data_IF_597199187876
#
_entry.id   IF_597199187876
#
_cell.length_a   1.000
_cell.length_b   1.000
_cell.length_c   1.000
_cell.angle_alpha   90.00
_cell.angle_beta   90.00
_cell.angle_gamma   90.00
#
_symmetry.space_group_name_H-M   'P 1'
#
loop_
_entity.id
_entity.type
_entity.pdbx_description
1 polymer ?
#
# COMPACT_ATOMS: atom_id res chain seq x y z
N UNK A 1 20.09 4.47 -20.66
CA UNK A 1 19.41 3.48 -20.95
C UNK A 1 18.10 3.60 -20.49
N UNK A 2 16.97 4.09 -21.17
CA UNK A 2 15.75 4.35 -21.35
C UNK A 2 14.60 4.47 -20.66
N UNK A 3 14.84 5.65 -20.07
CA UNK A 3 13.24 6.22 -19.87
C UNK A 3 12.02 5.58 -20.29
N UNK A 4 11.37 4.97 -19.47
CA UNK A 4 9.64 4.18 -20.47
C UNK A 4 9.49 3.43 -18.86
N UNK A 5 9.63 4.52 -17.78
CA UNK A 5 8.51 4.00 -16.60
C UNK A 5 7.43 4.90 -16.08
N UNK A 6 7.04 6.18 -16.96
CA UNK A 6 6.22 7.00 -16.36
C UNK A 6 4.71 6.42 -17.52
N UNK A 7 4.07 5.92 -16.39
CA UNK A 7 2.74 5.69 -17.38
C UNK A 7 1.73 4.22 -17.46
N UNK A 8 2.49 3.17 -16.10
CA UNK A 8 1.91 2.27 -16.19
C UNK A 8 0.33 2.61 -15.75
N UNK A 9 -0.94 2.81 -15.97
CA UNK A 9 -2.08 3.32 -15.29
C UNK A 9 -2.43 1.73 -14.26
N UNK A 10 -2.89 1.76 -13.05
CA UNK A 10 -3.08 0.81 -12.03
C UNK A 10 -3.82 -0.38 -12.63
N UNK A 11 -4.47 -0.59 -14.31
CA UNK A 11 -4.52 -1.68 -14.78
C UNK A 11 -3.65 -2.70 -15.42
N UNK A 12 -2.30 -1.70 -15.52
CA UNK A 12 -0.88 -2.37 -16.22
C UNK A 12 -1.18 -2.86 -17.41
N UNK A 13 -1.95 -1.08 -18.34
CA UNK A 13 -2.19 -0.87 -19.75
C UNK A 13 -1.42 0.29 -19.81
N UNK A 14 -0.32 0.49 -20.92
CA UNK A 14 -0.22 1.52 -21.33
C UNK A 14 -1.32 2.54 -21.71
N UNK A 15 -1.68 4.09 -21.55
CA UNK A 15 -2.39 4.79 -22.20
C UNK A 15 -3.37 4.75 -23.31
N UNK A 16 -2.82 4.39 -24.27
CA UNK A 16 -3.42 4.07 -25.20
C UNK A 16 -4.15 2.30 -25.57
N UNK A 17 -3.86 1.50 -25.14
CA UNK A 17 -4.39 0.33 -24.49
C UNK A 17 -5.47 0.50 -23.50
N UNK A 18 -5.44 0.96 -22.50
CA UNK A 18 -6.54 1.42 -21.37
C UNK A 18 -7.61 2.24 -22.26
N UNK A 19 -7.24 3.25 -23.49
CA UNK A 19 -8.48 4.35 -23.68
C UNK A 19 -9.20 2.95 -24.97
N UNK A 20 -8.64 2.66 -25.63
CA UNK A 20 -9.37 1.28 -26.20
C UNK A 20 -9.40 0.38 -25.89
N UNK A 21 -9.14 -0.34 -24.22
CA UNK A 21 -9.81 -1.28 -23.72
C UNK A 21 -11.07 -0.25 -22.97
N UNK A 22 -11.61 0.86 -22.49
CA UNK A 22 -12.50 1.35 -22.30
C UNK A 22 -13.51 1.57 -23.26
N UNK A 23 -12.92 2.15 -24.37
CA UNK A 23 -14.19 1.78 -25.30
C UNK A 23 -14.76 0.76 -25.99
N UNK A 24 -13.87 -0.11 -25.68
CA UNK A 24 -14.64 -1.50 -26.01
C UNK A 24 -15.45 -2.19 -24.63
N UNK A 25 -15.41 -1.63 -23.14
CA UNK A 25 -16.53 -1.68 -22.69
C UNK A 25 -17.64 -1.36 -22.55
N UNK A 26 -17.87 0.13 -23.31
CA UNK A 26 -18.77 0.63 -23.66
C UNK A 26 -19.88 -0.20 -24.76
N UNK A 27 -19.34 -1.30 -25.64
CA UNK A 27 -19.60 -1.80 -26.75
C UNK A 27 -20.03 -3.41 -26.71
N UNK A 28 -20.99 -3.41 -26.68
CA UNK A 28 -21.31 -5.42 -27.27
C UNK A 28 -20.28 -5.97 -28.16
N UNK A 29 -19.75 -5.33 -28.93
CA UNK A 29 -18.40 -5.59 -29.70
C UNK A 29 -17.80 -4.42 -31.05
N UNK A 30 -16.84 -3.90 -31.15
CA UNK A 30 -16.03 -3.42 -32.63
C UNK A 30 -15.24 -3.87 -33.27
N UNK A 31 -15.18 -3.17 -34.24
CA UNK A 31 -14.00 -3.42 -35.37
C UNK A 31 -12.95 -2.51 -35.38
N UNK A 32 -11.61 -3.27 -35.75
CA UNK A 32 -10.69 -2.15 -35.92
C UNK A 32 -10.66 -0.95 -36.18
N UNK A 33 -11.26 -0.69 -37.20
CA UNK A 33 -11.83 0.53 -38.15
C UNK A 33 -12.72 1.82 -36.74
N UNK A 34 -13.55 0.96 -36.32
CA UNK A 34 -14.08 1.94 -35.30
C UNK A 34 -13.48 2.60 -34.30
N UNK A 35 -12.45 1.17 -33.89
CA UNK A 35 -11.87 1.49 -32.32
C UNK A 35 -11.40 2.64 -32.92
N UNK A 36 -10.33 2.80 -34.31
CA UNK A 36 -9.09 3.75 -34.52
C UNK A 36 -9.76 5.11 -34.89
N UNK A 37 -10.84 5.51 -35.44
CA UNK A 37 -11.57 6.43 -35.45
C UNK A 37 -12.12 6.99 -34.31
N UNK A 38 -12.50 6.26 -33.34
CA UNK A 38 -12.89 6.45 -32.19
C UNK A 38 -12.16 6.88 -31.01
N UNK A 39 -10.75 6.35 -30.58
CA UNK A 39 -9.31 6.59 -30.39
C UNK A 39 -8.40 7.76 -30.63
N UNK A 40 -8.83 8.04 -31.97
CA UNK A 40 -8.38 8.59 -32.85
C UNK A 40 -6.67 8.29 -32.89
N UNK A 41 -6.72 6.73 -33.11
CA UNK A 41 -5.43 6.34 -33.49
C UNK A 41 -5.14 5.85 -34.74
N UNK A 42 -4.13 5.73 -35.31
CA UNK A 42 -3.82 5.13 -37.07
C UNK A 42 -4.21 3.69 -36.60
N UNK A 43 -5.09 2.84 -37.94
CA UNK A 43 -5.91 1.61 -38.30
C UNK A 43 -4.89 0.17 -37.74
N UNK A 44 -3.29 0.82 -38.17
CA UNK A 44 -2.35 -0.34 -37.47
C UNK A 44 -2.03 -0.52 -36.16
N UNK A 45 -1.64 0.54 -35.50
CA UNK A 45 -1.76 0.71 -33.98
C UNK A 45 -2.38 0.00 -33.33
N UNK A 46 -3.96 0.68 -33.72
CA UNK A 46 -5.14 0.35 -33.18
C UNK A 46 -5.03 -1.18 -33.15
N UNK A 47 -4.89 -2.07 -34.39
CA UNK A 47 -4.39 -3.62 -34.58
C UNK A 47 -3.48 -4.29 -34.03
N UNK A 48 -2.16 -3.47 -33.25
CA UNK A 48 -1.43 -4.18 -32.44
C UNK A 48 -1.68 -3.97 -31.09
N UNK A 49 -2.23 -2.96 -30.95
CA UNK A 49 -2.85 -2.68 -29.58
C UNK A 49 -3.67 -3.97 -29.30
N UNK A 50 -4.86 -3.78 -29.96
CA UNK A 50 -5.75 -5.09 -29.85
C UNK A 50 -5.14 -6.35 -29.72
N UNK A 51 -4.48 -6.62 -30.84
CA UNK A 51 -3.62 -7.87 -30.36
C UNK A 51 -2.86 -8.33 -29.16
N UNK A 52 -2.38 -7.46 -28.77
CA UNK A 52 -1.85 -7.00 -27.07
C UNK A 52 -2.92 -7.10 -25.92
N UNK A 53 -4.32 -6.60 -26.03
CA UNK A 53 -5.32 -7.04 -25.79
C UNK A 53 -5.71 -8.19 -25.11
N UNK A 54 -5.99 -9.05 -26.50
CA UNK A 54 -6.14 -10.41 -26.68
C UNK A 54 -5.16 -10.85 -26.47
N UNK A 55 -3.88 -10.89 -26.42
CA UNK A 55 -2.87 -11.70 -25.81
C UNK A 55 -2.64 -10.96 -24.10
N UNK A 56 -3.31 -10.50 -23.57
CA UNK A 56 -3.45 -10.40 -22.00
C UNK A 56 -4.90 -10.49 -21.47
N UNK A 57 -5.42 -10.86 -22.26
CA UNK A 57 -6.82 -11.79 -21.91
C UNK A 57 -7.32 -10.70 -21.31
N UNK A 58 -7.68 -8.90 -21.95
CA UNK A 58 -8.88 -8.00 -21.77
C UNK A 58 -9.69 -7.91 -23.21
N UNK A 59 -9.44 -8.74 -24.11
CA UNK A 59 -10.24 -8.56 -25.04
C UNK A 59 -10.14 -9.75 -25.80
N UNK A 60 -11.40 -10.17 -26.69
CA UNK A 60 -11.23 -11.27 -27.38
C UNK A 60 -11.73 -11.62 -28.53
N UNK A 61 -11.34 -11.86 -29.45
CA UNK A 61 -11.97 -11.48 -31.02
C UNK A 61 -12.99 -12.90 -31.66
N UNK A 62 -14.01 -12.31 -31.87
CA UNK A 62 -14.82 -12.91 -32.79
C UNK A 62 -14.82 -13.54 -34.04
N UNK A 63 -15.29 -14.90 -34.52
CA UNK A 63 -15.27 -15.27 -35.69
C UNK A 63 -15.60 -14.23 -37.14
N UNK A 64 -16.04 -13.35 -37.02
CA UNK A 64 -16.16 -12.32 -37.69
C UNK A 64 -15.27 -10.57 -37.63
N UNK A 65 -13.90 -11.39 -36.90
CA UNK A 65 -12.84 -10.43 -36.85
C UNK A 65 -13.21 -8.72 -35.94
N UNK A 66 -14.54 -9.09 -35.20
CA UNK A 66 -14.56 -7.92 -34.23
C UNK A 66 -13.89 -8.73 -32.70
N UNK A 67 -13.84 -7.30 -32.04
CA UNK A 67 -13.68 -7.48 -30.47
C UNK A 67 -14.46 -7.07 -30.04
N UNK A 68 -14.29 -8.03 -28.72
CA UNK A 68 -15.28 -7.50 -27.60
C UNK A 68 -14.14 -7.55 -26.02
N UNK A 69 -14.59 -6.77 -24.96
CA UNK A 69 -14.32 -6.46 -23.91
C UNK A 69 -14.41 -7.67 -23.01
N UNK A 70 -13.24 -8.38 -22.59
CA UNK A 70 -13.49 -9.35 -20.95
C UNK A 70 -13.89 -8.35 -20.03
N UNK A 71 -14.69 -8.46 -19.08
CA UNK A 71 -15.23 -7.73 -17.92
C UNK A 71 -13.58 -7.85 -16.92
N UNK A 72 -13.62 -6.40 -16.54
CA UNK A 72 -12.53 -6.21 -15.70
C UNK A 72 -12.38 -6.84 -14.42
N UNK A 73 -13.40 -7.69 -13.95
CA UNK A 73 -13.24 -8.16 -12.54
C UNK A 73 -12.78 -9.57 -13.03
N UNK A 74 -12.98 -9.78 -14.03
CA UNK A 74 -12.10 -11.06 -14.54
C UNK A 74 -11.24 -11.29 -14.70
N UNK A 75 -11.00 -9.99 -15.47
CA UNK A 75 -9.20 -9.83 -15.78
C UNK A 75 -8.38 -10.08 -15.01
N UNK A 76 -8.39 -8.67 -14.14
CA UNK A 76 -8.21 -8.25 -13.25
C UNK A 76 -7.92 -8.56 -11.77
N UNK A 77 -9.28 -9.55 -11.31
CA UNK A 77 -9.27 -10.22 -10.23
C UNK A 77 -8.37 -11.52 -10.31
N UNK A 78 -8.12 -11.73 -11.52
CA UNK A 78 -7.26 -13.49 -12.15
C UNK A 78 -5.84 -12.78 -11.28
N UNK A 79 -5.32 -11.54 -12.04
CA UNK A 79 -4.12 -10.66 -11.71
C UNK A 79 -4.03 -10.65 -10.67
N UNK A 80 -4.58 -10.02 -9.57
CA UNK A 80 -4.60 -9.36 -8.30
C UNK A 80 -4.24 -11.08 -7.38
N UNK A 81 -5.21 -12.50 -7.57
CA UNK A 81 -5.18 -13.02 -7.43
C UNK A 81 -3.84 -13.79 -7.33
N UNK A 82 -2.97 -13.79 -8.69
CA UNK A 82 -1.92 -14.36 -8.88
C UNK A 82 -0.53 -13.66 -7.74
N UNK A 83 -0.81 -12.02 -7.86
CA UNK A 83 0.09 -11.47 -7.44
C UNK A 83 0.02 -11.24 -5.64
N UNK A 84 -1.18 -11.60 -5.38
CA UNK A 84 -1.11 -12.31 -3.74
C UNK A 84 -1.05 -13.33 -3.26
N UNK A 85 -0.78 -14.82 -4.08
CA UNK A 85 -0.19 -15.72 -3.93
C UNK A 85 1.12 -16.37 -4.52
N UNK A 86 1.82 -15.14 -5.30
CA UNK A 86 3.26 -14.92 -5.49
C UNK A 86 3.59 -14.34 -3.53
N UNK A 87 2.71 -13.23 -3.62
CA UNK A 87 3.43 -12.74 -1.84
C UNK A 87 3.47 -14.12 -0.78
N UNK A 88 2.33 -14.97 -0.74
CA UNK A 88 2.02 -15.41 0.26
C UNK A 88 3.24 -16.70 0.22
N UNK A 89 3.37 -17.31 -1.34
CA UNK A 89 4.35 -18.27 -1.67
C UNK A 89 5.63 -17.35 -0.88
N UNK A 90 6.23 -15.79 -1.45
CA UNK A 90 7.82 -15.87 -0.84
C UNK A 90 7.39 -15.49 0.93
N UNK A 91 6.36 -15.02 1.33
CA UNK A 91 6.28 -15.22 3.01
C UNK A 91 6.38 -16.87 3.26
N UNK A 92 5.53 -17.67 2.95
CA UNK A 92 6.20 -18.94 3.13
C UNK A 92 7.23 -19.48 3.14
N UNK A 93 8.17 -19.19 2.02
CA UNK A 93 9.57 -19.63 2.01
C UNK A 93 10.52 -18.31 3.18
N UNK A 94 9.92 -17.69 3.22
CA UNK A 94 10.90 -17.17 4.31
C UNK A 94 10.78 -17.18 5.78
N UNK A 95 9.42 -17.89 5.90
CA UNK A 95 8.95 -18.74 7.06
C UNK A 95 9.75 -20.10 7.10
N UNK A 96 10.06 -20.25 6.45
CA UNK A 96 10.57 -21.90 6.37
C UNK A 96 12.40 -21.60 6.17
N UNK A 97 12.39 -20.97 5.55
CA UNK A 97 14.46 -20.31 5.72
C UNK A 97 14.29 -20.04 7.10
N UNK A 98 13.62 -19.66 7.95
CA UNK A 98 13.50 -18.69 9.29
C UNK A 98 13.34 -20.12 9.85
N UNK A 99 12.48 -21.04 9.78
CA UNK A 99 12.78 -22.33 10.43
C UNK A 99 13.87 -23.07 10.11
N UNK A 100 14.39 -23.48 9.13
CA UNK A 100 15.64 -24.15 9.38
C UNK A 100 17.33 -23.90 9.75
N UNK A 101 17.07 -21.87 9.41
CA UNK A 101 17.95 -21.34 10.27
C UNK A 101 17.97 -21.61 12.24
N UNK A 102 16.81 -21.71 12.58
CA UNK A 102 16.52 -21.75 14.07
C UNK A 102 16.56 -23.52 13.94
N UNK A 103 16.96 -24.29 13.18
CA UNK A 103 16.75 -25.96 13.48
C UNK A 103 18.07 -26.35 13.39
N UNK A 104 19.16 -25.47 12.70
CA UNK A 104 20.27 -26.03 12.14
C UNK A 104 21.36 -24.80 13.59
N UNK A 105 21.74 -25.86 14.44
CA UNK A 105 23.03 -25.59 14.84
C UNK A 105 24.48 -26.26 14.17
N UNK A 106 24.61 -24.98 13.26
CA UNK A 106 26.00 -25.28 12.13
C UNK A 106 27.06 -25.03 13.09
N UNK A 107 28.12 -25.70 12.25
CA UNK A 107 29.04 -25.51 12.50
C UNK A 107 29.71 -24.59 11.11
N UNK A 108 28.70 -23.22 11.55
CA UNK A 108 28.91 -22.20 10.58
C UNK A 108 29.94 -21.27 10.81
N UNK A 109 31.15 -20.96 10.02
CA UNK A 109 32.28 -20.14 10.35
C UNK A 109 31.85 -18.77 10.55
N UNK A 110 32.30 -18.09 11.61
CA UNK A 110 32.47 -17.16 12.00
C UNK A 110 31.62 -15.48 11.94
N UNK A 111 31.31 -15.69 9.94
CA UNK A 111 30.65 -14.71 9.54
C UNK A 111 29.55 -14.68 9.23
N UNK A 112 29.01 -15.97 9.42
CA UNK A 112 27.17 -15.67 9.46
C UNK A 112 26.56 -15.64 10.65
N UNK A 113 27.21 -15.49 12.03
CA UNK A 113 26.56 -15.26 13.25
C UNK A 113 26.63 -13.83 13.26
N UNK A 114 27.45 -12.69 12.25
CA UNK A 114 26.89 -11.55 12.47
C UNK A 114 25.57 -10.98 10.98
N UNK A 115 26.05 -11.82 10.51
CA UNK A 115 24.21 -11.52 9.68
C UNK A 115 22.79 -11.79 10.52
N UNK A 116 23.10 -12.40 11.59
CA UNK A 116 21.48 -13.09 12.40
C UNK A 116 21.58 -12.23 13.68
N UNK A 117 21.12 -11.22 14.20
CA UNK A 117 20.98 -10.94 15.98
C UNK A 117 19.41 -11.18 16.20
N UNK A 118 19.13 -12.15 17.34
CA UNK A 118 18.30 -12.74 17.95
C UNK A 118 18.22 -11.85 19.41
N UNK A 119 17.23 -10.61 19.16
CA UNK A 119 17.03 -9.81 20.23
C UNK A 119 15.24 -10.23 21.18
N UNK A 120 15.98 -10.13 22.63
CA UNK A 120 14.56 -10.89 23.29
C UNK A 120 14.52 -10.03 24.43
N UNK A 121 13.18 -9.39 24.10
CA UNK A 121 12.51 -8.84 25.38
C UNK A 121 11.92 -7.01 24.63
N UNK A 122 10.83 -6.20 25.27
CA UNK A 122 10.59 -5.23 24.38
C UNK A 122 11.82 -4.05 24.88
N UNK A 123 12.19 -3.87 25.74
CA UNK A 123 13.34 -2.99 26.16
C UNK A 123 14.27 -3.29 24.85
N UNK A 124 15.26 -4.03 24.83
CA UNK A 124 16.17 -4.75 24.59
C UNK A 124 15.60 -4.50 22.74
N UNK A 125 14.32 -4.80 22.26
CA UNK A 125 14.12 -4.93 20.91
C UNK A 125 13.70 -3.23 20.80
N UNK A 126 13.84 -2.19 21.42
CA UNK A 126 12.82 -1.04 21.76
C UNK A 126 14.65 -0.10 21.11
N UNK A 127 15.45 -0.70 22.06
CA UNK A 127 16.98 -0.01 22.27
C UNK A 127 17.16 -0.51 20.64
N UNK A 128 17.18 -1.45 20.30
CA UNK A 128 18.35 -2.53 19.09
C UNK A 128 17.34 -1.20 17.49
N UNK A 129 15.86 -1.12 17.97
CA UNK A 129 15.12 -0.28 17.05
C UNK A 129 15.56 1.36 16.69
N UNK A 130 15.73 1.56 18.03
CA UNK A 130 16.58 3.25 17.94
C UNK A 130 17.87 3.16 17.22
N UNK A 131 18.49 2.37 17.45
CA UNK A 131 20.39 2.50 17.13
C UNK A 131 19.78 1.83 15.39
N UNK A 132 19.70 1.56 15.17
CA UNK A 132 19.23 0.92 13.64
C UNK A 132 18.16 2.14 12.72
N UNK A 133 17.60 2.49 13.36
CA UNK A 133 16.83 4.24 13.12
C UNK A 133 17.84 5.01 13.21
N UNK A 134 19.08 5.04 14.19
CA UNK A 134 19.99 6.41 14.12
C UNK A 134 20.56 5.78 12.65
N UNK A 135 20.81 4.56 12.46
CA UNK A 135 21.64 4.25 11.28
C UNK A 135 20.97 4.52 10.04
N UNK A 136 20.03 5.14 9.84
CA UNK A 136 19.25 5.44 8.43
C UNK A 136 19.47 6.78 7.41
N UNK A 137 20.02 6.52 6.58
CA UNK A 137 20.41 7.29 5.30
C UNK A 137 19.30 8.15 4.49
N UNK A 138 18.62 7.36 4.40
CA UNK A 138 17.31 6.93 2.51
C UNK A 138 16.18 6.96 3.34
N UNK A 139 15.91 5.79 3.98
CA UNK A 139 14.48 5.38 4.14
C UNK A 139 14.29 4.88 5.57
N UNK A 140 13.22 4.28 6.36
CA UNK A 140 12.76 3.80 7.00
C UNK A 140 11.16 3.20 6.62
N UNK A 141 10.98 1.84 6.03
CA UNK A 141 10.05 1.26 5.81
C UNK A 141 9.53 0.56 7.04
N UNK A 142 8.13 0.56 7.16
CA UNK A 142 7.42 -0.29 8.65
C UNK A 142 6.36 -0.89 8.43
N UNK A 143 6.03 -2.21 8.62
CA UNK A 143 4.88 -3.10 8.88
C UNK A 143 4.52 -2.64 10.36
N UNK A 144 3.17 -2.27 10.30
CA UNK A 144 2.57 -1.80 11.78
C UNK A 144 1.07 -2.89 11.76
N UNK A 145 1.55 -3.59 12.71
CA UNK A 145 0.15 -4.71 12.69
C UNK A 145 0.32 -4.86 14.19
N UNK A 146 -1.31 -5.29 15.06
CA UNK A 146 -1.36 -5.05 16.14
C UNK A 146 -0.86 -6.79 16.60
N UNK A 147 -0.03 -6.96 18.18
CA UNK A 147 -0.24 -5.89 19.22
C UNK A 147 0.71 -5.26 18.94
N UNK A 148 0.53 -3.80 19.22
CA UNK A 148 1.64 -2.91 19.36
C UNK A 148 2.41 -3.13 20.84
N UNK A 149 3.82 -3.66 20.73
CA UNK A 149 4.81 -3.73 21.72
C UNK A 149 5.63 -3.16 21.57
N UNK A 150 5.98 -2.47 20.18
CA UNK A 150 6.72 -1.47 20.31
C UNK A 150 6.65 0.16 20.97
N UNK A 151 6.65 0.92 21.33
CA UNK A 151 6.24 2.52 21.68
C UNK A 151 6.57 3.24 19.97
N UNK A 152 6.29 4.20 19.52
CA UNK A 152 6.78 5.21 18.83
C UNK A 152 7.81 5.57 19.40
N UNK A 153 8.59 5.85 18.23
CA UNK A 153 10.00 6.78 18.19
C UNK A 153 10.36 8.25 18.88
N UNK A 154 11.15 8.25 19.68
CA UNK A 154 11.45 9.20 20.30
C UNK A 154 10.76 10.62 19.21
N UNK A 155 9.96 11.58 19.28
CA UNK A 155 9.82 12.32 18.40
C UNK A 155 10.98 13.31 17.57
N UNK A 156 11.48 14.13 19.08
CA UNK A 156 12.79 14.84 18.53
C UNK A 156 14.29 13.77 17.95
N UNK A 157 14.25 12.23 18.14
CA UNK A 157 14.78 11.86 16.65
C UNK A 157 14.42 11.11 15.58
N UNK A 158 13.57 11.44 15.67
CA UNK A 158 12.26 11.17 14.47
C UNK A 158 12.37 12.69 13.43
N UNK A 159 12.36 13.86 14.14
CA UNK A 159 12.74 15.10 13.59
C UNK A 159 13.75 15.04 12.76
N UNK A 160 14.65 14.88 13.66
CA UNK A 160 16.44 14.87 13.11
C UNK A 160 16.53 13.99 12.11
N UNK A 161 16.07 12.80 11.60
CA UNK A 161 16.37 11.71 10.69
C UNK A 161 15.49 12.67 9.72
N UNK A 162 13.97 13.14 9.82
CA UNK A 162 13.57 13.71 8.70
C UNK A 162 14.18 15.23 8.29
N UNK A 163 14.60 15.82 8.94
CA UNK A 163 16.25 17.15 8.86
C UNK A 163 16.64 16.32 8.02
N UNK A 164 17.67 15.52 7.96
CA UNK A 164 18.12 14.39 7.32
C UNK A 164 18.18 14.25 6.08
N UNK A 165 16.69 14.43 6.12
CA UNK A 165 16.39 13.85 4.48
C UNK A 165 15.80 11.93 4.58
N UNK A 166 16.01 11.84 5.53
CA UNK A 166 15.34 10.35 5.84
C UNK A 166 13.92 10.26 5.53
N UNK A 167 13.53 9.29 4.64
CA UNK A 167 12.10 9.19 4.06
C UNK A 167 11.07 8.07 5.33
N UNK A 168 10.30 8.37 5.77
CA UNK A 168 9.40 7.29 6.41
C UNK A 168 8.10 6.63 5.67
N UNK A 169 8.43 5.80 4.94
CA UNK A 169 7.05 4.82 5.25
C UNK A 169 6.25 4.02 6.24
N UNK A 170 5.05 4.02 6.33
CA UNK A 170 4.22 3.25 6.81
C UNK A 170 3.28 2.51 6.13
N UNK A 171 3.12 0.95 6.08
CA UNK A 171 2.39 0.14 5.96
C UNK A 171 1.22 -0.50 7.56
N UNK A 172 0.51 0.70 7.58
CA UNK A 172 -0.68 0.01 8.28
C UNK A 172 -1.65 -1.33 8.41
N UNK A 173 -1.74 -2.33 9.16
CA UNK A 173 -2.60 -3.34 9.37
C UNK A 173 -3.72 -2.68 9.67
N UNK A 174 -5.00 -2.60 8.63
CA UNK A 174 -6.74 -2.60 9.28
C UNK A 174 -6.61 -2.63 10.54
N UNK A 175 -6.31 -3.51 11.00
CA UNK A 175 -6.51 -4.60 12.43
C UNK A 175 -5.57 -3.47 13.29
N UNK A 176 -5.03 -2.53 12.97
CA UNK A 176 -4.43 -1.67 14.18
C UNK A 176 -5.77 -0.47 14.43
N UNK A 177 -6.60 -0.26 13.33
CA UNK A 177 -7.46 0.75 13.65
C UNK A 177 -8.59 0.07 14.54
N UNK A 178 -8.25 -0.75 14.76
CA UNK A 178 -9.60 -1.70 15.84
C UNK A 178 -9.10 -1.96 17.12
N UNK A 179 -8.10 -2.06 16.95
CA UNK A 179 -7.36 -2.69 18.03
C UNK A 179 -6.12 -1.56 19.18
N UNK A 180 -5.97 -0.79 18.39
CA UNK A 180 -5.25 0.52 18.79
C UNK A 180 -6.12 1.40 19.78
N UNK A 181 -6.88 1.36 20.86
CA UNK A 181 -7.61 2.33 21.54
C UNK A 181 -7.21 3.61 21.28
N UNK A 182 -6.01 4.24 21.34
CA UNK A 182 -5.40 5.70 21.59
C UNK A 182 -5.48 5.97 20.16
N UNK A 183 -4.88 5.13 18.81
CA UNK A 183 -4.57 5.65 17.46
C UNK A 183 -3.40 6.59 17.95
N UNK A 184 -2.28 5.92 19.06
CA UNK A 184 -1.80 6.85 19.20
C UNK A 184 0.07 6.83 18.05
N UNK A 185 -0.13 5.71 17.17
CA UNK A 185 1.00 5.30 16.64
C UNK A 185 0.33 5.99 15.12
N UNK A 186 -0.82 6.17 14.68
CA UNK A 186 -1.64 6.41 13.42
C UNK A 186 -1.55 7.96 13.65
N UNK A 187 -1.48 8.59 15.01
CA UNK A 187 -1.74 9.92 14.80
C UNK A 187 -0.13 10.98 14.79
N UNK A 188 0.60 10.18 15.73
CA UNK A 188 1.76 10.97 15.44
C UNK A 188 2.47 10.87 13.94
N UNK A 189 2.23 9.39 13.32
CA UNK A 189 3.14 9.03 12.31
C UNK A 189 2.39 10.59 10.88
N UNK A 190 1.00 10.62 11.04
CA UNK A 190 0.51 11.55 10.84
C UNK A 190 1.02 13.22 10.93
N UNK A 191 0.99 13.71 12.05
CA UNK A 191 1.71 14.84 12.54
C UNK A 191 3.24 14.93 12.20
N UNK A 192 4.20 13.73 11.96
CA UNK A 192 5.29 14.15 11.66
C UNK A 192 5.23 13.77 10.23
N UNK A 193 3.84 13.85 9.31
CA UNK A 193 3.75 13.86 7.91
C UNK A 193 4.18 12.34 7.26
N UNK A 194 4.70 11.64 7.83
CA UNK A 194 4.72 9.96 7.24
C UNK A 194 4.17 9.94 6.15
N UNK A 195 4.71 9.03 5.06
CA UNK A 195 4.02 8.47 4.25
C UNK A 195 3.35 7.23 4.85
N UNK A 196 1.62 7.13 4.53
CA UNK A 196 1.28 6.42 5.30
C UNK A 196 0.04 5.81 4.56
N UNK A 197 0.15 4.13 4.41
CA UNK A 197 -1.09 3.50 3.69
C UNK A 197 -1.09 2.34 4.65
N UNK A 198 -2.83 2.22 4.39
CA UNK A 198 -3.70 1.22 4.80
C UNK A 198 -3.37 -0.04 4.01
N UNK A 199 -3.23 -1.28 4.71
CA UNK A 199 -3.30 -2.32 3.89
C UNK A 199 -4.66 -3.49 4.47
N UNK A 200 -4.59 -4.39 4.10
CA UNK A 200 -5.96 -4.60 4.39
C UNK A 200 -5.59 -6.39 5.33
N UNK A 201 -4.31 -6.72 5.44
CA UNK A 201 -3.29 -7.44 6.49
C UNK A 201 -2.39 -7.25 6.13
N UNK A 202 -1.22 -7.33 6.92
CA UNK A 202 0.17 -7.91 6.76
C UNK A 202 0.34 -8.96 7.36
N UNK A 203 1.80 -9.39 6.77
CA UNK A 203 2.03 -10.96 7.25
C UNK A 203 2.58 -11.17 8.90
N UNK A 204 3.28 -9.75 8.63
CA UNK A 204 4.11 -9.69 10.00
C UNK A 204 4.47 -8.78 10.33
N UNK A 205 4.84 -8.10 11.43
CA UNK A 205 5.97 -7.24 11.54
C UNK A 205 7.30 -6.80 11.15
N UNK A 206 7.61 -5.20 10.68
CA UNK A 206 8.87 -5.47 10.08
C UNK A 206 9.21 -3.99 9.79
N UNK A 207 10.52 -3.90 10.33
CA UNK A 207 11.03 -2.58 10.12
C UNK A 207 12.15 -3.04 8.99
N UNK A 208 12.30 -1.73 7.86
CA UNK A 208 13.23 -2.15 7.08
C UNK A 208 14.37 -0.42 7.19
N UNK A 209 15.69 -0.63 6.95
CA UNK A 209 16.70 0.48 7.25
C UNK A 209 16.99 0.31 5.87
N UNK A 210 16.75 1.63 4.84
CA UNK A 210 17.56 1.35 3.78
C UNK A 210 17.48 0.56 2.61
N UNK A 211 18.50 -0.19 2.73
CA UNK A 211 18.92 -1.56 2.08
C UNK A 211 19.89 -2.63 2.88
N UNK A 212 20.11 -2.16 4.12
CA UNK A 212 21.44 -1.92 4.44
C UNK A 212 20.81 -3.45 5.80
N UNK A 213 19.35 -2.92 6.55
CA UNK A 213 19.26 -4.06 7.16
C UNK A 213 17.64 -3.87 7.28
N UNK A 214 17.19 -5.51 8.03
CA UNK A 214 15.57 -5.40 8.63
C UNK A 214 15.62 -6.12 10.05
N UNK A 215 14.56 -5.67 10.23
CA UNK A 215 14.05 -6.46 11.55
C UNK A 215 12.62 -6.88 11.72
N UNK A 216 12.64 -8.12 11.92
CA UNK A 216 11.36 -8.73 11.55
C UNK A 216 11.28 -9.11 13.16
N UNK A 217 9.57 -9.07 13.92
CA UNK A 217 9.32 -9.31 15.38
C UNK A 217 8.24 -10.65 15.01
N UNK A 218 9.25 -11.29 16.25
CA UNK A 218 8.30 -12.45 16.38
C UNK A 218 6.51 -12.66 17.05
N UNK A 219 5.69 -12.70 16.43
CA UNK A 219 4.44 -12.53 16.98
C UNK A 219 4.05 -13.94 18.28
N UNK A 220 5.10 -14.26 18.85
CA UNK A 220 4.71 -15.54 19.99
C UNK A 220 4.15 -15.03 21.19
N UNK A 221 3.78 -16.30 21.98
CA UNK A 221 2.96 -15.89 23.39
C UNK A 221 4.29 -15.65 24.42
N UNK A 222 4.32 -15.22 24.92
CA UNK A 222 5.11 -14.65 26.08
C UNK A 222 6.45 -13.33 25.56
N UNK A 223 7.58 -13.83 25.95
CA UNK A 223 8.55 -12.42 25.60
C UNK A 223 8.59 -12.55 23.58
N UNK A 224 8.47 -10.97 23.53
CA UNK A 224 8.69 -10.52 22.58
C UNK A 224 9.86 -10.89 22.17
N UNK A 225 9.82 -11.14 20.64
CA UNK A 225 11.76 -11.18 19.91
C UNK A 225 11.16 -10.62 18.90
N UNK A 226 12.86 -10.27 18.86
CA UNK A 226 13.19 -9.51 17.03
C UNK A 226 13.93 -10.60 16.49
N UNK A 227 14.40 -10.76 15.06
CA UNK A 227 15.42 -11.30 14.46
C UNK A 227 16.16 -9.76 13.78
N UNK A 228 17.29 -10.14 13.61
CA UNK A 228 17.41 -8.61 12.80
C UNK A 228 18.65 -8.98 11.83
N UNK A 229 18.92 -8.65 10.53
CA UNK A 229 19.78 -9.33 9.63
C UNK A 229 20.13 -8.23 8.82
N UNK A 230 21.52 -8.02 8.38
CA UNK A 230 21.65 -7.69 7.02
C UNK A 230 22.32 -8.54 6.42
N UNK A 231 21.86 -9.40 5.69
CA UNK A 231 22.25 -10.75 5.31
C UNK A 231 21.03 -9.78 3.46
N UNK A 232 21.88 -9.56 2.73
CA UNK A 232 21.30 -8.62 1.66
C UNK A 232 20.23 -9.53 0.76
N UNK A 233 20.11 -10.62 0.64
CA UNK A 233 18.56 -11.41 0.01
C UNK A 233 17.57 -11.33 0.86
N UNK A 234 17.90 -11.34 2.43
CA UNK A 234 16.30 -11.13 3.12
C UNK A 234 16.45 -9.83 3.40
N UNK A 235 16.84 -9.08 2.79
CA UNK A 235 17.00 -6.97 2.46
C UNK A 235 16.03 -6.96 1.35
N UNK A 236 16.42 -7.59 0.58
CA UNK A 236 16.02 -7.55 -0.94
C UNK A 236 14.83 -7.93 -0.69
N UNK A 237 14.09 -9.12 0.06
CA UNK A 237 13.36 -9.84 -0.44
C UNK A 237 12.01 -9.12 0.47
N UNK A 238 12.22 -8.59 1.80
CA UNK A 238 11.52 -7.75 2.63
C UNK A 238 11.18 -6.53 2.16
N UNK A 239 12.40 -5.96 1.44
CA UNK A 239 11.79 -4.93 0.40
C UNK A 239 10.79 -4.59 -0.57
N UNK A 240 11.00 -6.18 -1.25
CA UNK A 240 10.25 -6.45 -2.59
C UNK A 240 8.87 -6.66 -2.04
N UNK A 241 8.75 -7.63 -0.60
CA UNK A 241 7.75 -7.60 0.03
C UNK A 241 6.34 -6.29 0.28
N UNK A 242 7.53 -5.87 0.76
CA UNK A 242 7.03 -4.04 1.27
C UNK A 242 6.44 -2.97 0.54
N UNK A 243 7.63 -2.98 -0.97
CA UNK A 243 7.10 -2.16 -2.03
C UNK A 243 5.45 -2.92 -2.87
N UNK A 244 5.46 -4.30 -3.14
CA UNK A 244 4.54 -4.93 -3.26
C UNK A 244 3.09 -4.75 -3.00
N UNK A 245 3.09 -4.52 -1.61
CA UNK A 245 1.98 -4.55 -0.54
C UNK A 245 1.88 -3.08 -0.80
N UNK A 246 2.96 -2.14 -0.70
CA UNK A 246 2.80 -0.77 -0.79
C UNK A 246 1.80 -0.45 -1.93
N UNK A 247 2.03 -0.75 -2.74
CA UNK A 247 1.28 -0.11 -4.16
C UNK A 247 -0.35 -0.60 -4.33
N UNK A 248 -0.79 -1.70 -3.70
CA UNK A 248 -2.24 -2.06 -3.25
C UNK A 248 -2.68 -1.54 -2.02
N UNK A 249 -1.97 -0.86 -1.74
CA UNK A 249 -2.51 -0.50 -0.21
C UNK A 249 -3.25 1.06 -0.52
N UNK A 250 -4.10 1.35 0.49
CA UNK A 250 -4.86 2.37 0.14
C UNK A 250 -4.10 3.80 0.82
N UNK A 251 -3.90 4.93 0.52
CA UNK A 251 -3.28 5.48 1.15
C UNK A 251 -3.80 6.75 1.94
N UNK A 252 -3.13 7.14 3.29
CA UNK A 252 -3.51 7.96 3.79
C UNK A 252 -3.46 9.50 3.54
N UNK A 253 -4.17 10.51 3.76
CA UNK A 253 -4.45 11.81 3.06
C UNK A 253 -2.86 12.02 3.70
N UNK A 254 -2.30 12.48 2.79
CA UNK A 254 -1.29 13.63 3.50
C UNK A 254 -1.86 15.22 2.78
N UNK A 255 -2.48 15.06 4.82
CA UNK A 255 -2.31 16.61 5.02
C UNK A 255 -1.27 17.89 4.54
N UNK A 256 -1.07 18.28 3.35
CA UNK A 256 -0.37 19.32 2.86
C UNK A 256 -1.42 20.55 3.14
N UNK A 257 -1.63 21.19 4.01
CA UNK A 257 -2.30 22.18 4.19
C UNK A 257 -2.25 23.19 3.11
N UNK A 258 -1.05 23.51 2.07
CA UNK A 258 -0.67 24.41 1.23
C UNK A 258 -0.96 23.52 -0.23
N UNK A 259 -1.91 22.86 -0.63
CA UNK A 259 -2.53 22.24 -1.85
C UNK A 259 -3.81 23.07 -1.97
N UNK A 260 -3.26 24.20 -2.48
CA UNK A 260 -4.64 24.94 -3.36
C UNK A 260 -5.56 24.49 -4.09
N UNK A 261 -6.61 23.60 -3.27
CA UNK A 261 -7.79 23.49 -3.87
C UNK A 261 -8.57 24.31 -4.51
N UNK A 262 -8.43 23.92 -6.17
CA UNK A 262 -9.55 25.09 -7.05
C UNK A 262 -10.73 24.25 -6.53
N UNK A 263 -11.74 25.42 -5.98
CA UNK A 263 -13.04 25.45 -6.07
C UNK A 263 -13.96 24.06 -6.23
N UNK A 264 -13.77 23.58 -4.62
CA UNK A 264 -14.76 22.84 -3.75
C UNK A 264 -14.03 21.77 -2.72
N UNK A 265 -13.69 22.47 -1.88
CA UNK A 265 -12.44 22.30 -0.87
C UNK A 265 -13.81 21.80 0.11
N UNK A 266 -12.73 20.55 0.30
CA UNK A 266 -12.96 19.86 1.71
C UNK A 266 -12.72 19.78 2.53
N UNK A 267 -13.02 20.21 3.64
CA UNK A 267 -11.82 20.84 4.68
C UNK A 267 -10.69 19.65 5.22
N UNK A 268 -8.90 19.94 5.68
CA UNK A 268 -8.04 19.08 5.74
C UNK A 268 -8.71 17.79 6.68
N UNK A 269 -9.18 18.58 7.48
CA UNK A 269 -9.43 17.27 8.64
C UNK A 269 -10.62 16.01 8.03
N UNK A 270 -11.47 16.45 6.87
CA UNK A 270 -12.38 15.26 6.06
C UNK A 270 -11.26 14.50 4.80
N UNK A 271 -10.11 15.14 4.33
CA UNK A 271 -9.71 14.07 4.16
C UNK A 271 -9.28 13.20 4.75
N UNK A 272 -8.78 13.16 6.10
CA UNK A 272 -8.55 11.68 6.67
C UNK A 272 -9.87 11.25 7.08
N UNK A 273 -10.62 11.75 7.08
CA UNK A 273 -11.68 11.22 7.80
C UNK A 273 -12.67 10.36 6.64
N UNK A 274 -12.56 10.97 4.87
CA UNK A 274 -12.81 9.84 3.70
C UNK A 274 -11.85 8.70 3.88
N UNK A 275 -10.39 9.27 3.73
CA UNK A 275 -9.55 7.85 3.92
C UNK A 275 -10.01 6.32 5.26
N UNK A 276 -10.06 7.39 5.88
CA UNK A 276 -10.59 6.27 7.08
C UNK A 276 -11.79 5.22 6.87
N UNK A 277 -13.17 6.00 6.67
CA UNK A 277 -14.08 5.61 5.76
C UNK A 277 -13.65 4.69 4.37
N UNK A 278 -13.10 4.90 3.44
CA UNK A 278 -12.69 4.15 2.31
C UNK A 278 -11.50 3.05 3.06
N UNK A 279 -11.04 3.15 4.00
CA UNK A 279 -10.39 1.88 4.59
C UNK A 279 -11.36 1.17 4.97
N UNK A 280 -12.75 1.79 5.43
CA UNK A 280 -13.21 0.57 5.69
C UNK A 280 -14.10 0.59 7.08
N UNK A 281 -13.55 1.66 7.93
CA UNK A 281 -13.68 1.69 9.08
C UNK A 281 -15.49 2.21 9.53
N UNK A 282 -16.11 1.65 10.67
CA UNK A 282 -17.01 2.38 11.02
C UNK A 282 -17.33 3.77 11.66
N UNK A 283 -18.39 4.46 11.97
CA UNK A 283 -18.34 5.56 11.93
C UNK A 283 -17.64 5.94 14.22
N UNK A 284 -17.95 4.85 14.47
CA UNK A 284 -17.71 4.68 15.98
C UNK A 284 -16.42 4.49 16.01
N UNK A 285 -15.16 4.24 15.34
CA UNK A 285 -13.88 3.12 14.87
C UNK A 285 -13.03 4.77 14.60
N UNK A 286 -13.97 5.67 13.30
CA UNK A 286 -13.54 7.17 12.97
C UNK A 286 -13.77 8.21 14.39
N UNK A 287 -14.82 7.99 14.73
CA UNK A 287 -14.84 8.80 16.12
C UNK A 287 -13.60 8.86 17.48
N UNK A 288 -13.21 7.38 17.74
CA UNK A 288 -12.37 7.12 18.59
C UNK A 288 -11.21 7.32 17.66
N UNK A 289 -10.61 7.56 16.61
CA UNK A 289 -9.66 7.80 16.03
C UNK A 289 -9.00 9.53 15.66
N UNK A 290 -10.09 9.76 15.60
CA UNK A 290 -10.05 11.20 15.07
C UNK A 290 -10.30 11.97 16.84
N UNK A 291 -10.49 11.25 17.47
CA UNK A 291 -10.74 12.11 19.08
C UNK A 291 -11.81 13.04 19.05
N UNK A 292 -12.63 13.12 18.13
CA UNK A 292 -14.08 14.12 17.85
C UNK A 292 -15.33 12.68 18.37
N UNK A 293 -16.38 13.30 18.35
CA UNK A 293 -17.76 12.59 18.67
C UNK A 293 -18.44 12.05 17.32
N UNK A 294 -18.95 10.45 17.92
CA UNK A 294 -19.31 9.72 16.67
C UNK A 294 -20.83 10.91 15.93
N UNK A 295 -21.30 11.47 16.90
CA UNK A 295 -22.47 12.69 16.33
C UNK A 295 -21.62 13.82 15.41
N UNK A 296 -20.52 13.85 15.46
CA UNK A 296 -19.80 14.57 14.76
C UNK A 296 -18.92 14.14 13.26
N UNK A 297 -19.10 12.74 13.65
CA UNK A 297 -18.34 11.60 12.31
C UNK A 297 -19.64 11.41 11.53
N UNK A 298 -20.48 11.38 11.95
CA UNK A 298 -22.24 11.15 10.99
C UNK A 298 -22.77 12.35 10.62
N UNK A 299 -22.71 13.51 11.37
CA UNK A 299 -22.68 14.66 10.84
C UNK A 299 -22.03 15.23 9.49
N UNK A 300 -20.36 14.92 9.56
CA UNK A 300 -19.75 15.48 8.67
C UNK A 300 -19.92 14.22 7.10
N UNK A 301 -19.97 13.61 7.49
CA UNK A 301 -20.00 12.11 6.14
C UNK A 301 -21.52 12.55 5.56
N UNK A 302 -22.17 13.33 6.06
CA UNK A 302 -23.37 13.38 5.35
C UNK A 302 -23.11 15.13 4.41
N UNK A 303 -22.71 15.91 5.51
CA UNK A 303 -22.42 16.59 4.79
C UNK A 303 -20.90 16.47 3.30
N UNK A 304 -20.63 15.64 3.36
CA UNK A 304 -19.73 15.18 2.37
C UNK A 304 -20.13 14.21 1.20
N UNK A 305 -21.62 13.95 1.42
CA UNK A 305 -22.31 13.21 0.81
C UNK A 305 -23.50 13.96 -0.29
N UNK A 306 -23.43 14.77 0.63
CA UNK A 306 -24.66 16.17 0.16
C UNK A 306 -23.58 17.08 -0.72
N UNK A 307 -22.00 17.39 -0.20
CA UNK A 307 -21.23 18.46 -1.31
C UNK A 307 -20.85 17.49 -2.27
N UNK A 308 -21.30 16.11 -2.49
CA UNK A 308 -20.61 15.10 -3.63
C UNK A 308 -21.58 14.81 -4.16
N UNK A 309 -22.97 15.08 -4.14
CA UNK A 309 -24.14 14.79 -4.41
C UNK A 309 -24.81 13.21 -4.56
N UNK A 310 -24.33 12.67 -3.81
CA UNK A 310 -24.12 11.48 -3.69
C UNK A 310 -25.31 10.32 -2.34
N UNK A 311 -25.53 9.74 -2.83
CA UNK A 311 -26.92 8.55 -1.14
C UNK A 311 -25.97 8.00 -0.19
N UNK A 312 -24.82 7.46 -0.91
CA UNK A 312 -24.33 6.64 -0.11
C UNK A 312 -22.76 6.46 0.27
N UNK A 313 -22.84 5.72 0.98
CA UNK A 313 -21.18 5.99 1.61
C UNK A 313 -20.42 5.61 0.27
N UNK A 314 -20.72 4.19 -0.52
CA UNK A 314 -19.71 3.23 -1.37
C UNK A 314 -19.92 4.45 -2.59
N UNK A 315 -20.93 5.14 -2.59
CA UNK A 315 -21.12 6.68 -3.48
C UNK A 315 -19.46 7.72 -3.38
N UNK A 316 -20.12 7.70 -2.18
CA UNK A 316 -19.04 9.12 -1.57
C UNK A 316 -17.75 8.72 -1.47
N UNK A 317 -16.87 7.32 -1.58
CA UNK A 317 -15.91 6.62 -1.32
C UNK A 317 -15.25 6.81 -2.77
N UNK A 318 -16.56 5.93 -3.74
CA UNK A 318 -15.65 6.37 -5.25
C UNK A 318 -15.75 7.74 -5.56
N UNK A 319 -16.42 8.83 -5.06
CA UNK A 319 -17.00 10.57 -5.97
C UNK A 319 -15.22 10.31 -4.56
N UNK A 320 -14.99 10.45 -4.04
CA UNK A 320 -13.58 10.89 -3.26
C UNK A 320 -12.42 10.77 -3.97
N UNK A 321 -12.61 9.50 -4.64
CA UNK A 321 -11.03 8.71 -5.06
C UNK A 321 -11.32 9.41 -6.65
N UNK A 322 -12.36 9.38 -7.42
CA UNK A 322 -12.24 10.23 -8.87
C UNK A 322 -12.02 11.41 -8.65
N UNK A 323 -12.43 12.06 -7.67
CA UNK A 323 -12.01 14.06 -7.45
C UNK A 323 -11.12 14.36 -6.71
N UNK A 324 -10.00 13.09 -6.28
CA UNK A 324 -8.41 13.80 -6.09
C UNK A 324 -9.01 14.06 -4.20
N UNK A 325 -10.31 13.97 -3.76
CA UNK A 325 -10.81 13.85 -2.37
C UNK A 325 -9.54 13.10 -1.77
N UNK A 326 -9.22 12.32 -1.93
CA UNK A 326 -8.39 10.48 -1.64
C UNK A 326 -7.36 10.70 -2.42
N UNK A 327 -6.12 10.78 -2.13
CA UNK A 327 -4.67 10.44 -3.04
C UNK A 327 -5.08 8.93 -3.47
#
# INVERSE_FOLDING_TARGET
>A
LTDNDEGEAATGLDEISERIYRLLLTKADASVSQLATESGSPPARTRTVLADLVEGGFATMAADSRFRAVAPDIVLGSRITLQLNAVRGRYEALRELMEIHRASPGPGGRDDRGRWEQVIGAVAIRSRLGQLRESAEHSVRTFVRPPLVLPMPDGDQHRELQDRGVRFRHLFDRAVLDSDPDATYLRRALEWRDEIRFAKRLPLKLVIIDSSATMIEETAPGRPRAIITANQSIVELTAALFEQLWTTAVPAPNGDPGAEADGDSVEPGDHLLLSLLIAGLTDQAIASKLGIGLRTVQRRVRELMDLADVDTRIQLGWHAAKHGWVP
#
